data_IF_601928588481
#
_entry.id   IF_601928588481
#
_cell.length_a   1.000
_cell.length_b   1.000
_cell.length_c   1.000
_cell.angle_alpha   90.00
_cell.angle_beta   90.00
_cell.angle_gamma   90.00
#
_symmetry.space_group_name_H-M   'P 1'
#
loop_
_entity.id
_entity.type
_entity.pdbx_description
1 polymer ?
#
# COMPACT_ATOMS: atom_id res chain seq x y z
N UNK A 1 -21.83 -17.33 -55.28
CA UNK A 1 -22.11 -16.82 -54.26
C UNK A 1 -21.82 -17.02 -52.72
N UNK A 2 -20.33 -16.33 -52.49
CA UNK A 2 -19.70 -16.69 -51.16
C UNK A 2 -20.21 -15.76 -50.82
N UNK A 3 -20.67 -16.24 -49.23
CA UNK A 3 -21.85 -15.54 -48.33
C UNK A 3 -20.23 -14.75 -47.22
N UNK A 4 -20.00 -13.99 -47.35
CA UNK A 4 -19.20 -13.29 -46.33
C UNK A 4 -20.17 -13.24 -45.11
N UNK A 5 -19.48 -14.14 -43.89
CA UNK A 5 -19.64 -14.25 -42.89
C UNK A 5 -18.67 -13.16 -41.76
N UNK A 6 -19.05 -12.42 -41.70
CA UNK A 6 -18.67 -11.32 -40.71
C UNK A 6 -18.39 -12.05 -39.61
N UNK A 7 -18.04 -12.73 -38.83
CA UNK A 7 -17.68 -13.20 -37.29
C UNK A 7 -17.58 -11.68 -36.86
N UNK A 8 -18.89 -11.63 -35.84
CA UNK A 8 -18.81 -10.47 -35.16
C UNK A 8 -18.41 -11.13 -33.94
N UNK A 9 -17.02 -10.31 -34.05
CA UNK A 9 -16.13 -10.27 -32.63
C UNK A 9 -16.93 -9.90 -31.27
N UNK A 10 -17.68 -10.26 -30.55
CA UNK A 10 -18.57 -9.90 -29.59
C UNK A 10 -17.66 -9.20 -28.23
N UNK A 11 -17.93 -7.74 -28.74
CA UNK A 11 -16.22 -6.92 -27.59
C UNK A 11 -17.10 -7.61 -25.82
N UNK A 12 -15.70 -8.10 -25.93
CA UNK A 12 -15.61 -8.99 -24.39
C UNK A 12 -15.79 -7.62 -23.47
N UNK A 13 -16.58 -7.75 -22.77
CA UNK A 13 -16.82 -7.11 -21.51
C UNK A 13 -16.03 -6.82 -20.74
N UNK A 14 -15.31 -6.08 -20.65
CA UNK A 14 -14.24 -5.30 -19.45
C UNK A 14 -14.93 -5.00 -18.27
N UNK A 15 -14.96 -5.65 -17.05
CA UNK A 15 -15.34 -4.13 -15.93
C UNK A 15 -14.35 -3.96 -15.17
N UNK A 16 -12.90 -3.99 -15.29
CA UNK A 16 -11.76 -3.14 -14.85
C UNK A 16 -10.90 -3.03 -15.89
N UNK A 17 -10.55 -1.71 -16.11
CA UNK A 17 -9.21 -0.91 -17.11
C UNK A 17 -7.96 -0.11 -16.16
N UNK A 18 -6.98 -0.35 -16.50
CA UNK A 18 -6.00 0.77 -15.86
C UNK A 18 -5.97 2.21 -16.60
N UNK A 19 -5.99 3.32 -16.05
CA UNK A 19 -5.82 4.32 -15.69
C UNK A 19 -5.38 4.98 -17.44
N UNK A 20 -6.07 5.57 -18.75
CA UNK A 20 -4.70 5.75 -19.70
C UNK A 20 -4.38 6.60 -19.75
N UNK A 21 -3.90 7.43 -18.70
CA UNK A 21 -2.67 8.56 -18.36
C UNK A 21 -2.04 7.74 -17.14
N UNK A 22 -1.37 6.94 -17.32
CA UNK A 22 -0.27 6.31 -16.06
C UNK A 22 0.77 7.67 -15.48
N UNK A 23 1.00 7.50 -14.46
CA UNK A 23 2.60 8.66 -14.49
C UNK A 23 3.45 7.74 -14.11
N UNK A 24 4.41 7.81 -15.34
CA UNK A 24 5.58 7.46 -16.16
C UNK A 24 6.78 8.20 -14.68
N UNK A 25 7.55 7.37 -13.86
CA UNK A 25 8.70 7.52 -13.33
C UNK A 25 10.04 6.79 -14.00
N UNK A 26 11.25 7.52 -13.04
CA UNK A 26 12.45 6.54 -13.13
C UNK A 26 12.44 5.01 -12.72
N UNK A 27 12.53 4.28 -13.91
CA UNK A 27 12.80 2.62 -12.77
C UNK A 27 13.27 2.42 -12.03
N UNK A 28 13.66 1.39 -11.34
CA UNK A 28 14.29 1.13 -10.49
C UNK A 28 15.63 0.70 -11.20
N UNK A 29 16.75 0.59 -10.51
CA UNK A 29 18.14 0.18 -11.15
C UNK A 29 19.16 -0.27 -9.81
N UNK A 30 20.52 -0.33 -10.44
CA UNK A 30 21.37 -0.07 -9.26
C UNK A 30 21.99 1.18 -8.32
N UNK A 31 21.36 2.26 -8.97
CA UNK A 31 21.52 3.17 -8.78
C UNK A 31 20.33 3.93 -8.22
N UNK A 32 19.26 3.52 -9.00
CA UNK A 32 17.85 4.11 -8.19
C UNK A 32 16.99 3.36 -7.45
N UNK A 33 17.02 4.13 -6.34
CA UNK A 33 15.63 3.42 -5.69
C UNK A 33 14.46 4.06 -5.90
N UNK A 34 13.04 3.31 -5.64
CA UNK A 34 11.66 3.47 -5.55
C UNK A 34 11.46 3.60 -4.62
N UNK A 35 10.37 4.64 -3.81
CA UNK A 35 9.71 4.81 -2.64
C UNK A 35 8.29 5.39 -2.94
N UNK A 36 7.47 4.83 -2.37
CA UNK A 36 6.28 5.51 -2.50
C UNK A 36 5.68 5.66 -1.24
N UNK A 37 4.91 6.52 -1.15
CA UNK A 37 4.34 7.50 0.53
C UNK A 37 2.51 7.48 0.05
N UNK A 38 1.66 6.26 0.99
CA UNK A 38 0.85 5.99 0.98
C UNK A 38 0.04 7.36 1.11
N UNK A 39 0.54 8.50 2.19
CA UNK A 39 -0.21 9.65 2.87
C UNK A 39 -0.34 10.47 1.53
N UNK A 40 0.69 10.90 0.96
CA UNK A 40 0.71 12.07 -0.16
C UNK A 40 0.59 11.42 -1.63
N UNK A 41 0.50 10.02 -1.74
CA UNK A 41 0.19 8.79 -2.78
C UNK A 41 1.44 9.73 -4.12
N UNK A 42 1.99 9.38 -3.74
CA UNK A 42 3.46 10.23 -4.37
C UNK A 42 4.42 8.83 -4.42
N UNK A 43 5.43 9.22 -5.46
CA UNK A 43 6.50 8.02 -6.00
C UNK A 43 7.81 8.60 -5.99
N UNK A 44 8.78 8.80 -4.71
CA UNK A 44 9.97 8.90 -4.97
C UNK A 44 11.26 8.23 -5.56
N UNK A 45 11.91 8.80 -6.73
CA UNK A 45 12.95 8.21 -7.16
C UNK A 45 14.25 8.91 -6.95
N UNK A 46 14.87 7.95 -6.04
CA UNK A 46 16.04 8.51 -5.02
C UNK A 46 17.77 8.00 -5.48
N UNK A 47 17.90 8.94 -6.51
CA UNK A 47 19.34 8.37 -7.04
C UNK A 47 20.73 8.70 -6.36
N UNK A 48 21.46 7.75 -6.13
CA UNK A 48 22.88 7.36 -5.33
C UNK A 48 22.48 8.29 -4.24
N UNK A 49 20.95 7.84 -2.95
CA UNK A 49 20.96 7.92 -1.71
C UNK A 49 20.82 9.49 -1.87
N UNK A 50 20.08 10.52 -2.81
CA UNK A 50 19.43 11.56 -2.96
C UNK A 50 20.19 12.98 -3.56
N UNK A 51 22.17 12.30 -3.21
CA UNK A 51 22.80 13.02 -3.42
C UNK A 51 23.10 13.58 -5.51
N UNK A 52 22.31 13.18 -6.30
CA UNK A 52 22.42 13.12 -7.45
C UNK A 52 21.41 13.63 -7.69
N UNK A 53 19.95 13.51 -7.37
CA UNK A 53 18.36 13.92 -7.25
C UNK A 53 17.85 12.84 -7.09
N UNK A 54 16.81 13.32 -6.60
CA UNK A 54 15.29 13.35 -5.99
C UNK A 54 14.04 13.35 -7.16
N UNK A 55 13.82 12.68 -7.43
CA UNK A 55 12.80 13.49 -8.32
C UNK A 55 11.16 12.77 -7.51
N UNK A 56 9.92 13.40 -7.27
CA UNK A 56 9.28 13.04 -6.92
C UNK A 56 7.91 13.11 -7.64
N UNK A 57 6.72 12.21 -8.28
CA UNK A 57 5.35 12.64 -8.83
C UNK A 57 4.63 12.34 -7.88
N UNK A 58 3.21 12.27 -8.48
CA UNK A 58 2.01 12.18 -8.05
C UNK A 58 0.90 12.57 -8.73
N UNK A 59 -0.05 12.38 -8.26
CA UNK A 59 -1.36 12.10 -9.20
C UNK A 59 -1.66 13.60 -8.73
N UNK A 60 -1.54 14.60 -7.39
CA UNK A 60 -1.62 15.84 -7.18
C UNK A 60 -0.63 16.60 -7.55
N UNK A 61 0.27 16.46 -7.65
CA UNK A 61 1.29 16.82 -8.44
C UNK A 61 1.16 17.73 -9.98
N UNK A 62 0.68 19.00 -9.90
CA UNK A 62 0.74 19.68 -11.06
C UNK A 62 1.97 19.55 -11.93
N UNK A 63 3.07 19.00 -11.15
CA UNK A 63 4.61 19.20 -11.84
C UNK A 63 5.52 18.37 -11.40
N UNK A 64 6.22 17.80 -11.17
CA UNK A 64 7.49 16.88 -10.92
C UNK A 64 8.28 18.41 -9.87
N UNK A 65 8.52 17.18 -8.91
CA UNK A 65 9.67 17.83 -7.92
C UNK A 65 10.60 17.89 -7.58
N UNK A 66 11.68 18.04 -8.08
CA UNK A 66 13.06 17.83 -8.69
C UNK A 66 13.87 18.57 -6.92
N UNK A 67 14.92 18.12 -6.35
CA UNK A 67 15.75 18.36 -5.19
C UNK A 67 17.32 17.37 -5.01
N UNK A 68 18.00 18.08 -4.27
CA UNK A 68 18.95 16.99 -3.75
C UNK A 68 18.67 16.90 -2.23
N UNK A 69 19.55 15.93 -1.27
CA UNK A 69 20.02 16.00 -0.76
C UNK A 69 21.26 15.69 -0.12
N UNK A 70 21.70 16.16 0.85
CA UNK A 70 22.97 15.68 1.70
C UNK A 70 23.39 13.92 1.31
N UNK A 71 24.35 13.81 0.84
CA UNK A 71 25.03 12.66 0.64
C UNK A 71 25.46 11.89 1.95
N UNK A 72 24.33 11.19 2.60
CA UNK A 72 24.97 10.74 3.97
C UNK A 72 24.48 8.86 3.63
N UNK A 73 24.41 8.36 2.31
CA UNK A 73 24.41 7.36 2.38
C UNK A 73 22.90 6.39 1.86
N UNK A 74 23.01 5.40 2.05
CA UNK A 74 21.53 4.51 1.31
C UNK A 74 20.28 5.27 1.89
N UNK A 75 19.40 6.02 1.55
CA UNK A 75 17.97 6.23 2.23
C UNK A 75 17.13 4.65 2.07
N UNK A 76 16.66 4.41 3.38
CA UNK A 76 15.35 3.32 3.40
C UNK A 76 13.91 3.89 3.07
N UNK A 77 13.85 4.72 3.28
CA UNK A 77 12.41 5.52 3.22
C UNK A 77 12.06 7.02 3.36
N UNK A 78 11.81 7.57 2.56
CA UNK A 78 11.39 9.08 2.23
C UNK A 78 10.03 9.11 2.27
N UNK A 79 9.49 10.39 3.03
CA UNK A 79 7.98 10.32 2.62
C UNK A 79 7.77 11.81 3.20
N UNK A 80 7.11 12.70 2.71
CA UNK A 80 6.44 14.65 2.74
C UNK A 80 4.98 14.09 3.86
N UNK A 81 5.35 15.22 4.68
CA UNK A 81 4.30 15.65 5.22
C UNK A 81 3.15 15.96 4.70
N UNK A 82 1.59 15.62 5.09
CA UNK A 82 0.74 15.99 4.03
C UNK A 82 0.52 17.61 3.48
N UNK A 83 1.45 18.32 3.85
CA UNK A 83 1.39 19.55 3.59
C UNK A 83 2.47 19.82 2.77
N UNK A 84 3.93 18.83 2.28
CA UNK A 84 4.59 19.13 1.39
C UNK A 84 5.90 20.04 1.67
N UNK A 85 6.00 20.79 3.39
CA UNK A 85 6.35 21.47 3.98
C UNK A 85 7.61 20.93 4.51
N UNK A 86 8.02 19.61 5.07
CA UNK A 86 8.65 18.88 5.66
C UNK A 86 8.75 17.33 5.03
N UNK A 87 10.07 17.29 4.54
CA UNK A 87 10.29 16.10 4.48
C UNK A 87 10.94 14.85 5.34
N UNK A 88 10.94 13.97 5.62
CA UNK A 88 11.40 12.92 6.38
C UNK A 88 11.82 11.69 5.78
N UNK A 89 13.45 11.71 6.63
CA UNK A 89 14.44 10.72 5.69
C UNK A 89 14.72 9.57 6.61
N UNK A 90 14.60 8.65 6.42
CA UNK A 90 15.20 7.13 7.08
C UNK A 90 16.70 6.62 6.25
N UNK A 91 17.86 7.00 7.03
CA UNK A 91 19.00 6.26 6.15
C UNK A 91 19.40 5.75 7.60
N UNK A 92 18.95 5.21 8.26
CA UNK A 92 19.34 4.27 9.58
C UNK A 92 18.43 3.84 10.05
N UNK A 93 18.62 2.42 11.30
CA UNK A 93 17.74 1.88 11.70
C UNK A 93 17.25 2.55 13.49
N UNK A 94 18.11 3.57 13.24
CA UNK A 94 18.21 4.27 14.48
C UNK A 94 17.22 6.01 14.73
N UNK A 95 17.49 6.57 13.70
CA UNK A 95 17.51 7.53 13.47
C UNK A 95 16.23 8.23 11.88
N UNK A 96 15.07 8.94 12.24
CA UNK A 96 14.75 9.56 10.94
C UNK A 96 15.46 11.28 11.09
N UNK A 97 15.54 11.67 9.86
CA UNK A 97 16.09 12.92 9.43
C UNK A 97 14.89 13.64 8.82
N UNK A 98 14.94 14.72 9.33
CA UNK A 98 13.61 15.78 8.63
C UNK A 98 14.70 17.15 7.94
N UNK A 99 14.35 17.11 6.56
CA UNK A 99 14.08 18.70 5.66
C UNK A 99 13.10 19.35 5.60
N UNK A 100 13.47 20.76 6.12
CA UNK A 100 12.32 21.87 5.77
C UNK A 100 12.26 21.77 4.24
N UNK A 101 11.02 22.35 3.79
CA UNK A 101 10.60 22.43 2.36
C UNK A 101 9.88 23.89 2.10
N UNK A 102 10.51 25.37 1.26
CA UNK A 102 9.87 26.31 1.17
C UNK A 102 9.99 26.52 -0.24
N UNK A 103 9.03 26.99 -0.94
CA UNK A 103 8.75 27.17 -2.48
C UNK A 103 8.94 25.64 -3.41
N UNK A 104 8.47 24.99 -3.20
CA UNK A 104 9.49 23.52 -3.35
C UNK A 104 10.83 23.11 -3.48
N UNK A 105 11.48 23.62 -2.68
CA UNK A 105 12.85 23.78 -2.93
C UNK A 105 13.30 23.28 -1.42
N UNK A 106 14.46 22.24 -0.77
CA UNK A 106 15.11 22.44 0.47
C UNK A 106 15.40 24.17 1.35
N UNK A 107 14.69 23.59 2.24
CA UNK A 107 15.02 25.03 3.32
C UNK A 107 15.81 24.80 4.87
N UNK A 108 17.46 25.30 4.81
CA UNK A 108 17.93 25.39 6.09
C UNK A 108 18.60 23.73 6.28
N UNK A 109 19.03 23.53 7.32
CA UNK A 109 19.95 22.58 7.50
C UNK A 109 18.66 21.17 7.71
N UNK A 110 19.25 20.17 8.09
CA UNK A 110 18.59 18.69 8.48
C UNK A 110 18.62 18.75 10.13
N UNK A 111 17.46 18.26 10.33
CA UNK A 111 17.62 18.19 12.38
C UNK A 111 17.06 16.91 12.09
N UNK A 112 17.53 15.79 13.46
CA UNK A 112 16.79 14.58 13.39
C UNK A 112 16.25 14.23 14.83
N UNK A 113 15.15 12.96 14.83
CA UNK A 113 14.95 12.53 15.66
C UNK A 113 15.07 10.65 16.08
N UNK A 114 15.98 10.79 16.83
CA UNK A 114 16.56 9.38 17.62
C UNK A 114 15.51 8.41 17.71
N UNK A 115 15.40 6.80 17.58
CA UNK A 115 14.21 6.13 18.26
C UNK A 115 14.87 5.90 19.76
N UNK A 116 13.81 5.51 20.65
CA UNK A 116 14.34 5.65 21.58
C UNK A 116 15.27 4.07 22.19
N UNK A 117 16.29 4.72 23.36
CA UNK A 117 17.00 3.67 24.05
C UNK A 117 17.60 2.15 23.28
N UNK A 118 17.64 1.13 22.70
CA UNK A 118 18.29 0.51 22.21
C UNK A 118 17.26 -0.01 20.92
N UNK A 119 15.77 0.16 20.76
CA UNK A 119 14.81 0.40 19.59
C UNK A 119 15.70 0.07 18.57
N UNK A 120 14.91 -0.72 17.10
CA UNK A 120 15.47 -0.51 15.87
C UNK A 120 13.65 0.05 15.09
N UNK A 121 13.94 1.08 14.10
CA UNK A 121 12.95 1.30 13.36
C UNK A 121 12.63 0.84 12.51
N UNK A 122 11.55 0.17 12.78
CA UNK A 122 10.78 -1.11 11.37
C UNK A 122 10.12 0.29 10.24
N UNK A 123 10.00 1.70 10.35
CA UNK A 123 9.40 2.66 9.52
C UNK A 123 8.42 3.97 10.52
N UNK A 124 7.96 4.61 9.71
CA UNK A 124 7.25 5.81 9.74
C UNK A 124 5.98 6.34 8.79
N UNK A 125 5.42 7.12 9.79
CA UNK A 125 4.14 7.43 8.97
C UNK A 125 3.88 9.10 9.49
N UNK A 126 3.58 9.54 8.38
CA UNK A 126 2.84 10.95 8.64
C UNK A 126 1.29 10.56 9.13
N UNK A 127 1.07 11.38 10.24
CA UNK A 127 -0.47 11.29 10.10
C UNK A 127 -0.99 12.89 10.21
N UNK A 128 -0.45 13.74 10.35
CA UNK A 128 -1.09 15.03 10.39
C UNK A 128 0.10 16.12 9.81
N UNK A 129 -0.04 17.35 9.57
CA UNK A 129 0.95 18.43 8.63
C UNK A 129 2.00 18.05 9.79
N UNK A 130 1.54 17.58 11.41
CA UNK A 130 2.95 17.71 12.11
C UNK A 130 3.24 17.24 13.03
N UNK A 131 1.93 16.04 12.95
CA UNK A 131 2.62 14.57 13.57
C UNK A 131 3.10 13.69 12.53
N UNK A 132 4.21 13.04 13.61
CA UNK A 132 4.66 11.70 13.02
C UNK A 132 5.09 10.61 14.00
N UNK A 133 4.62 9.61 13.47
CA UNK A 133 4.85 8.36 14.16
C UNK A 133 5.72 7.73 13.46
N UNK A 134 6.92 7.15 14.08
CA UNK A 134 8.05 5.71 14.64
C UNK A 134 7.09 4.86 15.07
N UNK A 135 7.73 3.89 14.15
CA UNK A 135 7.52 2.09 14.30
C UNK A 135 8.51 1.74 14.44
N UNK A 136 8.93 1.20 15.83
CA UNK A 136 10.18 0.52 16.43
C UNK A 136 10.10 -1.05 16.38
N UNK A 137 10.91 -1.84 16.68
CA UNK A 137 10.22 -3.21 17.23
C UNK A 137 10.78 -3.24 18.58
N UNK A 138 10.31 -2.35 18.87
CA UNK A 138 10.00 -2.62 20.82
C UNK A 138 8.37 -1.81 20.81
N UNK A 139 8.12 -0.82 20.02
CA UNK A 139 6.65 -0.55 20.07
C UNK A 139 6.41 1.09 18.95
N UNK A 140 5.45 2.00 19.60
CA UNK A 140 4.94 3.18 18.91
C UNK A 140 5.68 3.99 19.39
N UNK A 141 6.26 4.77 18.47
CA UNK A 141 6.45 6.53 19.30
C UNK A 141 5.91 7.66 18.58
N UNK A 142 5.04 8.56 19.34
CA UNK A 142 4.62 9.42 18.51
C UNK A 142 5.23 10.74 19.17
N UNK A 143 5.08 11.62 18.06
CA UNK A 143 5.93 12.68 17.92
C UNK A 143 5.27 13.80 17.30
N UNK A 144 5.59 15.67 17.84
CA UNK A 144 5.57 16.26 17.07
C UNK A 144 6.36 16.82 16.44
N UNK A 145 6.60 17.39 15.50
CA UNK A 145 7.59 18.16 14.00
C UNK A 145 7.01 19.46 14.77
N UNK A 146 8.23 20.51 14.66
CA UNK A 146 7.62 21.90 14.45
C UNK A 146 8.64 22.61 13.87
N UNK A 147 8.43 22.75 12.26
CA UNK A 147 9.29 22.79 11.07
C UNK A 147 10.24 24.21 11.77
N UNK A 148 9.31 25.58 11.95
CA UNK A 148 9.99 26.47 12.20
C UNK A 148 11.36 26.80 12.85
N UNK A 149 11.17 25.77 14.01
CA UNK A 149 11.90 25.58 15.14
C UNK A 149 13.22 24.43 15.25
N UNK A 150 12.70 23.54 13.78
CA UNK A 150 13.45 22.07 13.76
C UNK A 150 13.60 21.49 14.69
N UNK A 151 12.86 21.46 15.99
CA UNK A 151 12.74 20.60 16.62
C UNK A 151 11.48 19.40 16.49
N UNK A 152 11.96 18.33 17.39
CA UNK A 152 11.06 17.09 17.49
C UNK A 152 10.81 16.97 19.01
N UNK A 153 9.34 17.32 19.54
CA UNK A 153 8.97 17.19 20.50
C UNK A 153 8.20 15.19 20.44
N UNK A 154 8.45 14.61 21.91
CA UNK A 154 8.15 13.08 22.13
C UNK A 154 6.65 13.64 22.85
N UNK A 155 5.15 13.07 22.16
CA UNK A 155 4.42 12.89 22.63
C UNK A 155 3.85 11.91 23.67
N UNK A 156 4.01 10.53 23.06
CA UNK A 156 3.50 9.61 23.67
C UNK A 156 4.06 8.11 22.82
N UNK A 157 4.41 7.34 23.60
CA UNK A 157 4.56 6.25 23.18
C UNK A 157 4.22 5.08 23.85
N UNK A 158 3.97 3.92 23.09
CA UNK A 158 3.26 2.42 23.73
C UNK A 158 4.60 1.49 23.62
N UNK A 159 4.71 0.55 24.35
CA UNK A 159 5.63 -0.33 24.26
C UNK A 159 4.83 -1.71 23.88
N UNK A 160 5.04 -2.07 22.91
CA UNK A 160 4.95 -3.50 22.12
C UNK A 160 6.18 -4.31 21.36
N UNK A 161 6.64 -5.28 21.20
CA UNK A 161 7.38 -6.45 20.79
C UNK A 161 6.74 -6.31 19.21
N UNK A 162 7.03 -5.88 18.83
CA UNK A 162 6.48 -5.82 16.96
C UNK A 162 7.08 -6.43 16.29
N UNK A 163 6.63 -6.98 15.13
CA UNK A 163 6.98 -7.64 13.83
C UNK A 163 7.53 -6.95 12.52
N UNK A 164 5.97 -5.85 12.47
CA UNK A 164 5.81 -5.57 10.99
C UNK A 164 4.32 -4.42 11.18
N UNK A 165 4.18 -4.06 10.34
CA UNK A 165 2.98 -3.03 10.47
C UNK A 165 2.66 -2.84 9.15
N UNK A 166 0.97 -2.36 8.91
CA UNK A 166 0.65 -1.71 8.03
C UNK A 166 -0.50 -0.03 8.55
N UNK A 167 -0.27 0.83 7.26
CA UNK A 167 -0.65 1.87 7.88
C UNK A 167 -1.88 2.32 6.62
N UNK A 168 -2.97 2.63 6.98
CA UNK A 168 -4.42 2.96 5.82
C UNK A 168 -4.35 4.73 6.30
N UNK A 169 -4.32 5.63 5.53
CA UNK A 169 -4.30 7.17 5.49
C UNK A 169 -5.66 7.34 5.35
N UNK A 170 -6.60 6.50 4.76
CA UNK A 170 -8.06 6.45 4.53
C UNK A 170 -8.64 6.60 5.88
N UNK A 171 -8.07 5.65 6.88
CA UNK A 171 -8.98 5.36 8.00
C UNK A 171 -8.53 5.66 8.95
N UNK A 172 -7.37 6.26 9.12
CA UNK A 172 -6.57 6.89 9.77
C UNK A 172 -5.87 5.54 10.79
N UNK A 173 -5.60 4.26 10.15
CA UNK A 173 -5.62 3.02 10.99
C UNK A 173 -4.16 2.27 11.03
N UNK A 174 -3.17 2.63 12.15
CA UNK A 174 -2.08 2.11 12.33
C UNK A 174 -2.29 0.67 13.19
N UNK A 175 -2.13 -0.87 12.32
CA UNK A 175 -2.04 -1.47 12.57
C UNK A 175 -0.40 -2.48 12.63
N UNK A 176 -0.38 -3.24 13.90
CA UNK A 176 1.17 -3.27 14.74
C UNK A 176 1.23 -4.91 14.67
N UNK A 177 1.63 -6.09 13.93
CA UNK A 177 1.86 -7.12 14.32
C UNK A 177 2.49 -7.17 15.56
N UNK A 178 2.36 -8.37 16.33
CA UNK A 178 3.17 -8.85 17.42
C UNK A 178 3.12 -10.23 17.48
N UNK A 179 3.98 -11.12 18.56
CA UNK A 179 3.74 -12.23 19.23
C UNK A 179 4.43 -13.68 18.07
N UNK A 180 5.09 -14.53 17.96
CA UNK A 180 5.87 -15.07 17.55
C UNK A 180 5.69 -15.58 16.26
N UNK A 181 3.99 -15.67 15.96
CA UNK A 181 3.58 -16.07 14.94
C UNK A 181 3.25 -14.74 13.83
N UNK A 182 3.81 -13.66 14.36
CA UNK A 182 3.07 -12.30 13.76
C UNK A 182 1.14 -11.92 13.73
N UNK A 183 0.62 -13.41 14.60
CA UNK A 183 -0.82 -13.00 14.05
C UNK A 183 -1.74 -12.42 15.36
N UNK A 184 -1.06 -11.58 16.08
CA UNK A 184 -1.52 -11.10 17.22
C UNK A 184 -1.42 -9.59 16.89
N UNK A 185 -2.50 -8.91 16.79
CA UNK A 185 -2.49 -7.41 15.60
C UNK A 185 -3.38 -6.75 16.83
N UNK A 186 -2.36 -5.20 16.99
CA UNK A 186 -2.78 -4.19 18.12
C UNK A 186 -2.75 -2.96 17.29
N UNK A 187 -4.57 -2.42 16.75
CA UNK A 187 -4.35 -1.55 15.82
C UNK A 187 -4.80 -0.09 16.78
N UNK A 188 -4.14 0.95 16.30
CA UNK A 188 -3.86 1.93 16.34
C UNK A 188 -4.73 3.29 15.80
N UNK A 189 -5.83 3.50 16.38
CA UNK A 189 -6.69 4.42 15.20
C UNK A 189 -6.11 6.18 15.83
N UNK A 190 -6.19 6.59 14.64
CA UNK A 190 -5.07 8.28 14.66
C UNK A 190 -6.66 9.03 14.44
N UNK A 191 -7.30 9.97 15.57
CA UNK A 191 -8.06 10.93 15.09
C UNK A 191 -7.63 12.04 16.24
N UNK A 192 -7.65 13.35 15.69
CA UNK A 192 -7.48 14.43 16.02
C UNK A 192 -6.16 14.79 16.67
N UNK A 193 -5.19 14.48 16.19
CA UNK A 193 -3.90 14.39 17.07
C UNK A 193 -3.48 13.73 17.91
N UNK A 194 -4.82 12.51 18.07
CA UNK A 194 -4.25 11.48 19.28
C UNK A 194 -4.18 10.29 18.76
N UNK A 195 -3.11 9.40 19.42
CA UNK A 195 -2.96 8.34 19.34
C UNK A 195 -3.86 7.31 20.22
N UNK A 196 -4.84 6.60 19.97
CA UNK A 196 -5.71 5.68 20.32
C UNK A 196 -5.42 4.24 20.20
N UNK A 197 -5.30 3.58 21.52
CA UNK A 197 -4.59 2.02 21.20
C UNK A 197 -6.39 1.84 21.29
N UNK A 198 -6.37 0.58 20.62
CA UNK A 198 -7.75 -0.01 20.44
C UNK A 198 -7.64 -1.87 21.21
N UNK A 199 -8.53 -2.23 21.06
CA UNK A 199 -8.35 -3.72 21.68
C UNK A 199 -8.05 -4.26 20.91
N UNK A 200 -6.58 -5.17 20.99
CA UNK A 200 -5.70 -6.05 20.09
C UNK A 200 -6.77 -7.41 19.84
N UNK A 201 -6.33 -8.09 18.59
CA UNK A 201 -7.31 -9.24 18.42
C UNK A 201 -5.99 -10.40 17.70
N UNK A 202 -6.27 -11.58 17.85
CA UNK A 202 -5.68 -12.51 17.56
C UNK A 202 -6.39 -13.14 16.25
N UNK A 203 -5.36 -13.55 15.02
CA UNK A 203 -5.89 -14.07 13.82
C UNK A 203 -5.74 -15.82 13.93
N UNK A 204 -6.63 -16.48 13.93
CA UNK A 204 -6.45 -18.14 14.12
C UNK A 204 -5.57 -18.39 12.72
N UNK A 205 -4.56 -19.22 13.38
CA UNK A 205 -3.15 -20.06 12.55
C UNK A 205 -3.71 -21.46 12.74
N UNK A 206 -4.34 -22.02 11.81
CA UNK A 206 -4.69 -23.31 11.32
C UNK A 206 -3.73 -24.50 12.05
N UNK A 207 -2.90 -24.34 11.50
CA UNK A 207 -1.57 -25.36 11.62
C UNK A 207 -0.40 -24.26 11.47
N UNK A 208 0.37 -24.02 13.07
CA UNK A 208 1.41 -23.15 13.30
C UNK A 208 2.44 -23.92 12.32
N UNK A 209 3.54 -23.40 12.47
CA UNK A 209 4.71 -24.17 11.92
C UNK A 209 5.23 -24.61 13.22
N UNK A 210 6.20 -25.37 13.25
CA UNK A 210 7.34 -26.26 14.06
C UNK A 210 8.46 -26.25 13.75
N UNK A 211 9.16 -25.24 14.38
CA UNK A 211 8.98 -24.69 15.50
C UNK A 211 8.52 -23.08 14.70
N UNK A 212 7.88 -22.88 16.18
CA UNK A 212 7.12 -21.41 15.91
C UNK A 212 7.88 -20.61 15.26
N UNK A 213 7.27 -20.24 13.95
CA UNK A 213 8.09 -18.87 13.45
C UNK A 213 6.71 -17.63 12.89
N UNK A 214 7.57 -16.61 12.52
CA UNK A 214 6.13 -15.40 11.43
C UNK A 214 5.59 -16.65 10.44
N UNK A 215 4.33 -15.95 10.49
CA UNK A 215 3.58 -16.68 9.34
C UNK A 215 2.72 -15.76 9.09
N UNK A 216 2.01 -14.74 9.54
CA UNK A 216 1.29 -13.82 9.38
C UNK A 216 2.25 -12.77 8.65
N UNK A 217 2.34 -11.75 7.51
CA UNK A 217 3.21 -11.01 7.04
C UNK A 217 2.57 -9.30 6.90
N UNK A 218 3.02 -8.62 6.91
CA UNK A 218 2.32 -7.16 6.15
C UNK A 218 1.83 -7.12 4.75
N UNK A 219 1.84 -8.01 4.02
CA UNK A 219 1.34 -8.66 2.65
C UNK A 219 0.12 -9.11 2.44
N UNK A 220 0.05 -9.66 3.64
CA UNK A 220 -1.14 -10.63 3.97
C UNK A 220 -2.50 -9.99 4.30
N UNK A 221 -2.29 -8.17 4.78
CA UNK A 221 -3.38 -7.69 5.90
C UNK A 221 -2.95 -6.64 4.63
N UNK A 222 -4.57 -6.23 4.74
CA UNK A 222 -5.25 -4.97 4.43
C UNK A 222 -6.02 -4.42 4.60
N UNK A 223 -5.16 -3.38 5.95
CA UNK A 223 -6.65 -2.48 6.28
C UNK A 223 -7.40 -1.44 5.37
N UNK A 224 -8.48 -1.03 5.90
CA UNK A 224 -9.13 0.12 4.41
C UNK A 224 -10.42 0.33 5.47
N UNK A 225 -11.03 1.20 4.93
CA UNK A 225 -12.38 1.49 4.75
C UNK A 225 -13.63 1.02 4.07
N UNK A 226 -14.61 0.61 4.30
CA UNK A 226 -15.65 -0.04 2.96
C UNK A 226 -17.01 0.51 3.74
N UNK A 227 -17.76 1.07 3.43
CA UNK A 227 -19.09 1.55 4.06
C UNK A 227 -19.16 2.91 5.52
N UNK A 228 -17.98 3.37 4.92
CA UNK A 228 -17.64 4.11 6.39
C UNK A 228 -17.09 3.35 7.83
N UNK A 229 -16.94 2.06 7.90
CA UNK A 229 -16.27 1.50 8.55
C UNK A 229 -15.06 1.00 8.47
N UNK A 230 -14.19 1.01 9.55
CA UNK A 230 -12.72 0.22 9.52
C UNK A 230 -12.85 -0.81 9.56
N UNK A 231 -12.50 -1.54 8.62
CA UNK A 231 -11.91 -2.93 7.89
C UNK A 231 -10.56 -3.17 8.06
N UNK A 232 -10.34 -4.49 8.71
CA UNK A 232 -9.02 -5.34 7.83
C UNK A 232 -9.11 -6.61 7.28
N UNK A 233 -8.67 -6.60 5.94
CA UNK A 233 -8.81 -7.59 5.07
C UNK A 233 -7.46 -8.29 5.12
N UNK A 234 -8.02 -10.12 5.76
CA UNK A 234 -6.56 -10.82 5.96
C UNK A 234 -6.67 -12.20 5.18
N UNK A 235 -5.63 -11.94 4.21
CA UNK A 235 -5.31 -12.93 3.21
C UNK A 235 -5.20 -14.22 4.00
N UNK A 236 -5.46 -15.81 3.76
CA UNK A 236 -5.19 -17.13 4.31
C UNK A 236 -4.82 -18.20 3.05
N UNK A 237 -4.03 -18.23 3.31
CA UNK A 237 -3.71 -19.82 2.45
C UNK A 237 -4.21 -21.26 3.38
N UNK A 238 -4.68 -21.83 2.65
CA UNK A 238 -5.61 -23.10 3.07
C UNK A 238 -4.29 -24.54 1.84
N UNK A 239 -3.12 -24.55 2.43
CA UNK A 239 -2.57 -24.99 1.66
C UNK A 239 -3.15 -26.95 1.42
N UNK A 240 -3.69 -27.28 1.86
CA UNK A 240 -4.50 -28.75 2.24
C UNK A 240 -5.43 -28.84 1.02
N UNK A 241 -6.26 -27.71 0.89
CA UNK A 241 -7.27 -27.41 -0.37
C UNK A 241 -6.69 -26.93 -1.55
N UNK A 242 -5.55 -26.61 -1.54
CA UNK A 242 -4.98 -25.34 -2.21
C UNK A 242 -6.07 -23.89 -2.97
N UNK A 243 -6.55 -23.69 -1.83
CA UNK A 243 -7.42 -22.46 -2.13
C UNK A 243 -6.77 -21.65 -0.92
N UNK A 244 -7.74 -20.07 -1.04
CA UNK A 244 -7.62 -19.75 -0.35
C UNK A 244 -9.10 -18.48 0.43
N UNK A 245 -8.60 -17.76 1.30
CA UNK A 245 -9.48 -17.10 1.92
C UNK A 245 -9.44 -15.48 2.33
N UNK A 246 -10.25 -14.70 2.02
CA UNK A 246 -9.85 -13.50 3.06
C UNK A 246 -10.85 -13.44 4.33
N UNK A 247 -10.24 -13.11 5.04
CA UNK A 247 -11.16 -13.20 6.59
C UNK A 247 -11.30 -11.49 6.77
N UNK A 248 -12.43 -10.71 7.05
CA UNK A 248 -13.02 -9.62 6.86
C UNK A 248 -13.28 -9.15 8.79
N UNK A 249 -12.49 -8.44 9.18
CA UNK A 249 -12.58 -7.94 10.76
C UNK A 249 -13.04 -6.48 10.35
N UNK A 250 -14.09 -6.27 11.22
CA UNK A 250 -14.82 -5.03 11.92
C UNK A 250 -14.10 -4.41 12.76
N UNK A 251 -13.61 -2.96 13.24
CA UNK A 251 -12.87 -2.24 13.69
C UNK A 251 -13.93 -1.31 14.35
N UNK A 252 -14.02 -1.46 15.72
CA UNK A 252 -14.80 -0.19 16.24
C UNK A 252 -13.88 0.62 17.38
N UNK A 253 -14.22 1.76 17.41
CA UNK A 253 -13.24 2.32 18.86
C UNK A 253 -14.35 1.71 20.47
N UNK A 254 -15.74 1.42 19.93
CA UNK A 254 -16.44 1.04 21.24
C UNK A 254 -16.45 -0.48 21.97
N UNK A 255 -16.01 -1.12 20.76
CA UNK A 255 -16.72 -3.10 20.63
C UNK A 255 -15.00 -3.88 20.50
N UNK A 256 -15.22 -4.94 20.67
CA UNK A 256 -13.79 -5.86 20.19
C UNK A 256 -13.81 -5.74 18.92
N UNK A 257 -13.00 -6.31 18.04
CA UNK A 257 -12.67 -6.33 17.13
C UNK A 257 -13.34 -7.73 16.37
N UNK A 258 -14.45 -8.04 15.55
CA UNK A 258 -15.61 -8.66 15.14
C UNK A 258 -15.18 -9.25 13.27
N UNK A 259 -14.53 -10.62 13.42
CA UNK A 259 -14.99 -11.15 12.52
C UNK A 259 -16.23 -11.19 11.70
N UNK A 260 -16.58 -10.50 10.86
CA UNK A 260 -18.10 -10.40 9.80
C UNK A 260 -18.22 -11.32 8.84
N UNK A 261 -16.87 -11.22 8.10
CA UNK A 261 -17.03 -12.23 6.52
C UNK A 261 -16.11 -12.95 6.55
N UNK A 262 -16.23 -14.08 5.53
CA UNK A 262 -15.16 -14.80 4.63
C UNK A 262 -15.26 -14.55 3.28
N UNK A 263 -14.97 -14.12 2.54
CA UNK A 263 -14.38 -14.24 0.69
C UNK A 263 -13.67 -15.31 0.59
N UNK A 264 -14.69 -15.90 -0.01
CA UNK A 264 -14.49 -17.70 -1.04
C UNK A 264 -13.04 -17.07 -2.15
N UNK A 265 -11.53 -17.41 -2.24
CA UNK A 265 -11.02 -17.49 -3.47
C UNK A 265 -11.13 -18.80 -3.94
N UNK A 266 -10.86 -18.75 -4.98
CA UNK A 266 -10.31 -19.75 -6.22
C UNK A 266 -8.95 -19.74 -6.66
N UNK A 267 -8.80 -21.01 -6.32
CA UNK A 267 -7.43 -21.31 -6.59
C UNK A 267 -6.06 -21.35 -5.44
N UNK A 268 -5.02 -21.11 -5.52
CA UNK A 268 -3.92 -20.56 -5.33
C UNK A 268 -2.87 -19.87 -5.08
N UNK A 269 -2.11 -19.09 -4.63
CA UNK A 269 -0.98 -18.44 -5.21
C UNK A 269 -0.90 -17.17 -4.53
N UNK A 270 -0.03 -15.99 -5.94
CA UNK A 270 -0.96 -14.68 -5.34
C UNK A 270 -1.57 -13.44 -5.57
N UNK A 271 -1.81 -13.21 -4.35
CA UNK A 271 -3.34 -12.33 -4.57
C UNK A 271 -2.95 -11.02 -4.38
N UNK A 272 -3.73 -10.20 -4.67
CA UNK A 272 -3.50 -8.42 -4.25
C UNK A 272 -5.38 -8.16 -4.31
N UNK A 273 -4.99 -7.15 -3.02
CA UNK A 273 -6.63 -6.48 -3.15
C UNK A 273 -6.41 -4.88 -3.26
N UNK A 274 -7.30 -4.61 -4.56
CA UNK A 274 -8.02 -3.26 -4.55
C UNK A 274 -9.02 -2.85 -3.89
N UNK A 275 -9.32 -1.84 -3.72
CA UNK A 275 -10.74 -1.32 -3.12
C UNK A 275 -11.35 0.13 -4.32
N UNK A 276 -12.63 -0.32 -4.74
CA UNK A 276 -12.99 0.55 -5.78
C UNK A 276 -14.47 1.11 -5.38
N UNK A 277 -14.63 2.25 -5.23
CA UNK A 277 -15.81 2.32 -3.86
C UNK A 277 -16.00 2.19 -2.56
N UNK A 278 -16.77 0.75 -2.75
CA UNK A 278 -17.05 0.18 -1.28
C UNK A 278 -16.98 -1.67 -1.80
N UNK A 279 -16.50 -1.45 -2.88
CA UNK A 279 -16.22 -3.36 -3.56
C UNK A 279 -15.06 -3.34 -3.23
N UNK A 280 -14.56 -4.84 -2.55
CA UNK A 280 -13.17 -5.54 -2.42
C UNK A 280 -13.14 -6.31 -3.88
N UNK A 281 -12.22 -6.13 -4.73
CA UNK A 281 -11.64 -6.44 -5.71
C UNK A 281 -10.38 -7.31 -5.51
N UNK A 282 -10.06 -8.73 -5.81
CA UNK A 282 -8.87 -8.97 -5.77
C UNK A 282 -8.54 -10.27 -6.91
N UNK A 283 -7.49 -9.56 -6.64
CA UNK A 283 -7.08 -10.10 -8.07
C UNK A 283 -5.54 -11.23 -7.43
N UNK A 284 -5.90 -12.27 -8.55
CA UNK A 284 -5.13 -13.55 -8.52
C UNK A 284 -4.10 -13.65 -9.93
N UNK A 285 -2.97 -13.26 -9.34
CA UNK A 285 -1.71 -13.26 -10.61
C UNK A 285 -1.51 -14.66 -11.71
N UNK A 286 -1.68 -15.90 -10.74
CA UNK A 286 -1.64 -16.80 -11.54
C UNK A 286 -2.88 -17.36 -12.84
N UNK A 287 -4.12 -16.62 -12.23
CA UNK A 287 -4.81 -16.89 -13.37
C UNK A 287 -4.75 -15.65 -14.41
N UNK A 288 -4.47 -14.59 -14.03
CA UNK A 288 -4.58 -13.33 -14.92
C UNK A 288 -5.87 -12.62 -14.95
N UNK A 289 -6.59 -13.00 -13.58
CA UNK A 289 -8.05 -12.41 -13.05
C UNK A 289 -8.33 -11.75 -12.22
N UNK A 290 -9.84 -11.14 -11.79
CA UNK A 290 -10.19 -10.78 -11.19
C UNK A 290 -11.26 -11.25 -10.41
N UNK A 291 -11.59 -11.18 -8.88
CA UNK A 291 -12.92 -11.38 -8.49
C UNK A 291 -13.13 -10.12 -7.38
N UNK A 292 -14.67 -10.36 -7.68
CA UNK A 292 -15.45 -8.85 -7.06
C UNK A 292 -16.23 -9.04 -5.68
N UNK A 293 -15.93 -8.59 -4.57
CA UNK A 293 -17.01 -9.02 -3.48
C UNK A 293 -17.59 -7.54 -3.14
N UNK A 294 -18.92 -7.89 -2.05
CA UNK A 294 -19.31 -6.99 -1.90
C UNK A 294 -19.59 -7.06 -0.55
N UNK A 295 -19.75 -6.98 0.65
CA UNK A 295 -19.90 -6.94 1.82
C UNK A 295 -20.96 -6.62 2.45
N UNK A 296 -21.90 -5.85 1.81
CA UNK A 296 -22.87 -5.14 1.58
C UNK A 296 -24.34 -5.99 1.51
N UNK A 297 -23.83 -7.04 1.09
CA UNK A 297 -25.16 -8.20 -0.05
C UNK A 297 -25.46 -9.12 1.40
N UNK A 298 -27.00 -9.15 0.95
CA UNK A 298 -27.17 -10.63 2.15
C UNK A 298 -26.82 -11.91 1.30
N UNK A 299 -26.26 -12.59 2.11
CA UNK A 299 -26.03 -14.26 2.14
C UNK A 299 -26.05 -15.14 3.33
N UNK A 300 -25.73 -16.55 2.62
CA UNK A 300 -26.09 -17.05 3.67
C UNK A 300 -25.24 -16.78 5.05
N UNK A 301 -25.70 -16.88 6.04
CA UNK A 301 -24.97 -16.74 7.60
C UNK A 301 -25.34 -17.97 8.35
N UNK A 302 -24.08 -18.11 9.31
CA UNK A 302 -24.20 -19.42 10.12
C UNK A 302 -24.68 -18.40 11.15
N UNK A 303 -24.83 -17.21 11.64
CA UNK A 303 -25.49 -16.18 12.40
C UNK A 303 -23.94 -15.87 13.26
N UNK A 304 -22.62 -16.48 13.20
CA UNK A 304 -21.21 -15.75 13.39
C UNK A 304 -20.66 -15.00 12.24
N UNK A 305 -20.95 -15.38 10.71
CA UNK A 305 -20.17 -14.38 10.21
C UNK A 305 -20.77 -14.58 8.90
N UNK A 306 -20.92 -14.24 7.59
CA UNK A 306 -21.26 -14.54 6.78
C UNK A 306 -20.31 -14.89 5.82
N UNK A 307 -20.59 -16.10 4.77
CA UNK A 307 -19.69 -16.72 3.58
C UNK A 307 -20.38 -15.65 2.26
N UNK A 308 -18.73 -15.15 1.72
CA UNK A 308 -19.50 -15.10 0.60
C UNK A 308 -18.33 -15.45 -0.72
N UNK A 309 -19.03 -15.93 -1.61
CA UNK A 309 -18.56 -15.80 -3.24
C UNK A 309 -18.69 -14.71 -3.96
N UNK A 310 -17.52 -14.59 -4.95
CA UNK A 310 -17.33 -13.82 -6.23
C UNK A 310 -18.98 -13.37 -6.84
N UNK A 311 -19.28 -12.02 -6.94
CA UNK A 311 -20.37 -11.62 -7.40
C UNK A 311 -20.68 -12.33 -8.76
N UNK A 312 -19.44 -12.01 -9.67
CA UNK A 312 -19.13 -12.07 -10.71
C UNK A 312 -18.31 -13.22 -11.41
N UNK A 313 -18.06 -14.33 -12.12
CA UNK A 313 -17.07 -15.15 -12.60
C UNK A 313 -15.97 -14.39 -12.79
N UNK A 314 -14.58 -14.73 -12.49
CA UNK A 314 -13.54 -14.08 -12.35
C UNK A 314 -13.41 -13.27 -13.50
N UNK A 315 -13.00 -12.14 -14.03
CA UNK A 315 -12.70 -11.67 -14.89
C UNK A 315 -11.76 -10.87 -15.30
N UNK A 316 -10.76 -10.95 -16.17
CA UNK A 316 -9.58 -10.38 -16.70
C UNK A 316 -9.43 -8.39 -16.89
N UNK A 317 -8.42 -7.88 -16.28
CA UNK A 317 -8.41 -5.82 -15.99
C UNK A 317 -8.04 -6.20 -18.22
N UNK A 318 -9.16 -4.81 -18.58
CA UNK A 318 -8.62 -4.83 -19.77
C UNK A 318 -7.05 -4.76 -20.19
N UNK A 319 -6.83 -5.40 -21.49
CA UNK A 319 -5.72 -5.33 -22.13
C UNK A 319 -5.14 -3.89 -22.07
N UNK A 320 -3.57 -3.13 -21.76
CA UNK A 320 -3.46 -1.84 -21.91
C UNK A 320 -2.24 -2.02 -22.61
N UNK A 321 -2.10 -1.51 -23.56
CA UNK A 321 -1.03 -0.96 -24.50
C UNK A 321 -0.10 0.90 -24.28
N UNK A 322 1.13 0.36 -24.47
CA UNK A 322 2.19 1.58 -23.97
C UNK A 322 2.22 2.43 -25.82
N UNK A 323 1.70 3.51 -25.61
CA UNK A 323 2.61 4.12 -27.21
C UNK A 323 4.22 4.71 -26.64
N UNK A 324 4.97 3.94 -27.81
CA UNK A 324 5.77 4.39 -27.78
C UNK A 324 6.53 5.23 -28.46
N UNK A 325 7.12 6.99 -28.26
CA UNK A 325 7.24 8.00 -29.03
C UNK A 325 8.19 7.82 -30.06
N UNK A 326 7.91 7.95 -31.70
CA UNK A 326 8.83 7.62 -32.71
C UNK A 326 10.33 8.01 -32.50
N UNK A 327 10.28 8.74 -31.95
CA UNK A 327 11.69 9.16 -30.96
C UNK A 327 12.63 8.03 -30.53
N UNK A 328 11.97 7.05 -30.02
CA UNK A 328 12.23 5.73 -28.92
C UNK A 328 12.81 4.78 -30.41
N UNK A 329 11.73 4.76 -31.46
CA UNK A 329 11.34 3.46 -32.46
C UNK A 329 12.76 3.96 -33.15
N UNK A 330 13.48 3.13 -33.68
CA UNK A 330 14.21 2.99 -34.71
C UNK A 330 13.74 2.91 -36.79
N UNK A 331 12.49 2.91 -36.06
CA UNK A 331 11.75 2.99 -37.59
C UNK A 331 10.72 4.05 -37.28
N UNK A 332 10.08 4.97 -38.63
CA UNK A 332 8.95 6.12 -37.92
C UNK A 332 7.44 5.40 -37.86
N UNK A 333 7.53 5.07 -37.39
CA UNK A 333 6.27 3.93 -36.67
C UNK A 333 5.90 3.85 -35.24
N UNK A 334 4.91 4.77 -34.77
CA UNK A 334 4.48 4.32 -33.37
C UNK A 334 4.76 2.90 -33.24
N UNK A 335 4.88 2.02 -32.24
CA UNK A 335 4.82 0.86 -32.00
C UNK A 335 4.34 0.68 -30.55
N UNK A 336 2.81 0.15 -30.70
CA UNK A 336 2.20 -0.07 -29.57
C UNK A 336 2.67 -1.22 -28.81
N UNK A 337 2.93 -1.49 -27.77
CA UNK A 337 4.17 -2.25 -26.73
C UNK A 337 2.56 -2.51 -25.98
N UNK A 338 2.75 -4.19 -25.72
CA UNK A 338 1.32 -4.60 -24.75
C UNK A 338 2.05 -4.64 -23.68
N UNK A 339 1.47 -4.10 -22.47
CA UNK A 339 1.57 -4.33 -21.08
C UNK A 339 1.71 -5.68 -20.76
N UNK A 340 2.45 -6.23 -19.33
CA UNK A 340 2.23 -7.53 -19.34
C UNK A 340 1.09 -7.58 -17.74
N UNK A 341 0.17 -8.11 -18.04
CA UNK A 341 -1.27 -7.92 -17.38
C UNK A 341 -0.93 -8.58 -15.97
N UNK A 342 -0.99 -8.67 -15.00
CA UNK A 342 -1.00 -9.12 -13.57
C UNK A 342 0.52 -9.49 -13.26
N UNK A 343 1.32 -8.34 -13.99
CA UNK A 343 2.92 -8.84 -13.48
C UNK A 343 3.37 -9.39 -12.13
N UNK A 344 4.55 -9.95 -12.48
CA UNK A 344 4.93 -10.75 -10.86
C UNK A 344 5.69 -9.07 -10.01
N UNK A 345 6.15 -7.92 -11.15
CA UNK A 345 6.64 -6.95 -10.37
C UNK A 345 5.35 -5.70 -10.01
N UNK A 346 4.11 -6.10 -10.02
CA UNK A 346 3.22 -4.95 -10.03
C UNK A 346 3.35 -5.21 -8.57
N UNK A 347 2.80 -4.00 -7.53
CA UNK A 347 2.96 -3.54 -6.29
C UNK A 347 1.36 -3.18 -6.02
N UNK A 348 0.42 -3.36 -5.57
CA UNK A 348 -0.76 -3.25 -5.24
C UNK A 348 -1.15 -2.41 -3.91
N UNK A 349 -1.33 -1.27 -3.82
CA UNK A 349 -1.58 -0.12 -2.73
C UNK A 349 -3.42 0.57 -2.29
N UNK A 350 -3.43 0.57 -1.39
CA UNK A 350 -4.71 1.28 -1.10
C UNK A 350 -5.35 2.35 -1.75
N UNK A 351 -6.09 2.86 -2.34
CA UNK A 351 -7.12 2.06 -2.46
C UNK A 351 -7.59 1.40 -4.08
N UNK A 352 -6.89 2.07 -4.97
CA UNK A 352 -6.86 1.06 -6.08
C UNK A 352 -5.71 1.62 -7.52
N UNK A 353 -4.30 1.70 -6.20
CA UNK A 353 -2.96 2.07 -7.09
C UNK A 353 -2.27 0.60 -7.33
N UNK A 354 -1.76 1.11 -8.84
CA UNK A 354 -0.22 -0.22 -9.13
C UNK A 354 0.57 0.18 -9.55
N UNK A 355 1.97 0.04 -8.89
CA UNK A 355 2.89 0.71 -9.50
C UNK A 355 3.82 -0.91 -9.79
N UNK A 356 4.44 -0.18 -11.05
CA UNK A 356 5.77 -0.87 -11.52
C UNK A 356 6.83 -0.60 -11.55
N UNK A 357 7.74 -0.60 -10.36
CA UNK A 357 8.61 -0.13 -10.10
C UNK A 357 9.62 -0.55 -10.91
N UNK A 358 9.67 -1.80 -11.85
CA UNK A 358 10.90 -1.77 -13.17
C UNK A 358 10.53 -1.44 -14.02
N UNK A 359 9.07 -1.45 -14.72
CA UNK A 359 8.71 -0.25 -15.52
C UNK A 359 8.93 1.17 -15.55
N UNK A 360 8.51 1.55 -14.24
CA UNK A 360 8.82 3.24 -13.68
C UNK A 360 7.02 3.53 -14.06
N UNK A 361 6.37 2.55 -13.69
CA UNK A 361 4.60 3.16 -14.37
C UNK A 361 3.73 3.51 -12.80
N UNK A 362 3.22 4.15 -12.66
CA UNK A 362 2.22 4.17 -12.04
C UNK A 362 0.84 4.12 -12.22
N UNK A 363 -0.24 2.98 -11.96
CA UNK A 363 -1.43 3.22 -12.45
C UNK A 363 -2.55 3.32 -11.39
N UNK A 364 -4.00 3.69 -11.70
CA UNK A 364 -4.77 3.70 -11.16
C UNK A 364 -5.97 2.44 -11.63
N UNK A 365 -6.15 1.41 -10.86
CA UNK A 365 -7.44 0.56 -11.37
C UNK A 365 -8.77 1.35 -11.70
N UNK A 366 -9.52 0.98 -12.98
CA UNK A 366 -10.67 1.81 -12.58
C UNK A 366 -11.96 0.68 -13.17
N UNK A 367 -13.10 1.18 -13.13
CA UNK A 367 -13.92 0.10 -13.21
C UNK A 367 -14.44 0.75 -14.45
N UNK A 368 -14.76 -0.15 -15.57
CA UNK A 368 -15.29 0.53 -17.11
C UNK A 368 -16.79 0.82 -16.56
N UNK A 369 -17.05 1.87 -16.81
CA UNK A 369 -18.97 2.50 -16.85
C UNK A 369 -19.77 1.29 -17.42
#
# INVERSE_FOLDING_TARGET
>A
MAQNMTEDAGEEEYVFELSENPISFEPVTKFTNVFYDEVTRQVFTVRSGGATGVNVKGPDLKSPLNFRVEDKGAVLSMKFSPNQQTLAIQRSAKTVEFLNFSNREPDGPEYSQPCRGSSLILGFVWVSVTDFIMITNQGVEHYQVTPEKRTVRALKSHSLQSNWFVYCPLSGLLLVSSGVLGNCLQPYLLKNHQLVRLTKFEVDVANPPQPARLCLFERDVTPTTLYNQTVVLILKHNVANSSAEIIVYTLSKDSLPRKTHILNLEGSGKFAVSILDNLIVVHHQASKTSSIFDINLASESDGRFVSLNPLLASVAIRPYFFNIPASAAMLNQESKVSCEMYSPSWVFFQPNIIIDAILGIYYFLLSTD
#
